data_IF_107018798667
#
_entry.id   IF_107018798667
#
_cell.length_a   1.000
_cell.length_b   1.000
_cell.length_c   1.000
_cell.angle_alpha   90.00
_cell.angle_beta   90.00
_cell.angle_gamma   90.00
#
_symmetry.space_group_name_H-M   'P 1'
#
loop_
_entity.id
_entity.type
_entity.pdbx_description
1 polymer ?
#
# COMPACT_ATOMS: atom_id res chain seq x y z
N UNK A 1 -35.69 -14.78 9.32
CA UNK A 1 -35.00 -13.13 8.85
C UNK A 1 -33.32 -13.44 8.66
N UNK A 2 -33.36 -13.57 7.44
CA UNK A 2 -31.62 -14.59 6.93
C UNK A 2 -30.95 -13.19 7.20
N UNK A 3 -29.72 -13.40 7.33
CA UNK A 3 -28.87 -12.78 7.28
C UNK A 3 -28.02 -13.10 5.82
N UNK A 4 -27.75 -11.33 5.41
CA UNK A 4 -27.26 -11.31 4.05
C UNK A 4 -25.42 -11.41 4.64
N UNK A 5 -25.04 -12.39 4.13
CA UNK A 5 -23.37 -12.36 3.73
C UNK A 5 -22.99 -11.54 3.29
N UNK A 6 -22.83 -10.23 3.32
CA UNK A 6 -22.39 -9.57 2.22
C UNK A 6 -20.77 -9.08 2.09
N UNK A 7 -19.91 -9.75 3.25
CA UNK A 7 -18.51 -9.90 3.51
C UNK A 7 -17.56 -10.84 2.45
N UNK A 8 -18.07 -11.24 1.89
CA UNK A 8 -17.31 -12.55 0.76
C UNK A 8 -16.79 -12.11 -0.30
N UNK A 9 -15.48 -12.13 -0.13
CA UNK A 9 -14.83 -11.99 -1.88
C UNK A 9 -14.63 -12.92 -2.34
N UNK A 10 -15.19 -13.26 -3.78
CA UNK A 10 -14.82 -13.83 -4.25
C UNK A 10 -13.68 -13.76 -5.58
N UNK A 11 -12.69 -14.73 -5.98
CA UNK A 11 -11.58 -14.54 -6.99
C UNK A 11 -11.92 -15.97 -8.01
N UNK A 12 -11.80 -15.94 -9.16
CA UNK A 12 -11.23 -16.59 -9.92
C UNK A 12 -9.67 -16.63 -10.02
N UNK A 13 -9.06 -17.60 -10.04
CA UNK A 13 -7.58 -17.56 -10.20
C UNK A 13 -7.22 -17.56 -11.43
N UNK A 14 -8.62 -18.03 -12.35
CA UNK A 14 -7.87 -18.57 -14.18
C UNK A 14 -6.78 -19.21 -14.33
N UNK A 15 -6.95 -20.46 -14.09
CA UNK A 15 -5.57 -21.20 -13.84
C UNK A 15 -5.20 -22.18 -15.23
N UNK A 16 -6.13 -21.56 -16.11
CA UNK A 16 -5.98 -21.76 -17.76
C UNK A 16 -5.64 -20.46 -17.98
N UNK A 17 -5.23 -19.23 -17.87
CA UNK A 17 -4.73 -18.19 -18.39
C UNK A 17 -3.23 -17.70 -17.67
N UNK A 18 -2.81 -18.72 -17.56
CA UNK A 18 -1.60 -18.60 -17.10
C UNK A 18 -0.47 -18.87 -18.16
N UNK A 19 -0.25 -17.52 -18.14
CA UNK A 19 1.38 -17.05 -19.30
C UNK A 19 2.52 -17.72 -18.75
N UNK A 20 2.91 -17.76 -17.87
CA UNK A 20 4.31 -18.09 -17.50
C UNK A 20 4.37 -19.84 -17.04
N UNK A 21 5.08 -20.70 -17.73
CA UNK A 21 5.00 -22.37 -17.11
C UNK A 21 5.50 -22.37 -15.79
N UNK A 22 5.93 -21.92 -14.68
CA UNK A 22 6.41 -22.19 -13.63
C UNK A 22 5.40 -20.98 -13.09
N UNK A 23 4.76 -20.30 -12.81
CA UNK A 23 4.20 -19.58 -11.96
C UNK A 23 2.94 -20.22 -11.22
N UNK A 24 2.63 -20.47 -10.08
CA UNK A 24 1.51 -20.54 -9.23
C UNK A 24 0.16 -20.08 -9.62
N UNK A 25 -0.68 -20.49 -9.98
CA UNK A 25 -2.36 -19.91 -10.40
C UNK A 25 -2.09 -19.24 -8.47
N UNK A 26 -2.71 -18.13 -8.62
CA UNK A 26 -3.22 -17.59 -7.39
C UNK A 26 -3.52 -16.15 -7.31
N UNK A 27 -3.50 -15.22 -6.52
CA UNK A 27 -3.50 -13.78 -5.90
C UNK A 27 -2.81 -13.77 -5.18
N UNK A 28 -2.38 -12.38 -5.32
CA UNK A 28 -1.87 -11.23 -4.36
C UNK A 28 -2.82 -10.67 -4.21
N UNK A 29 -2.63 -11.00 -2.11
CA UNK A 29 -3.80 -10.11 -1.47
C UNK A 29 -2.93 -8.97 -0.63
N UNK A 30 -3.31 -7.59 -0.66
CA UNK A 30 -2.80 -6.54 0.17
C UNK A 30 -3.37 -6.09 0.88
N UNK A 31 -3.41 -5.39 2.49
CA UNK A 31 -4.21 -4.78 3.01
C UNK A 31 -3.44 -3.89 3.45
N UNK A 32 -4.46 -2.82 3.69
CA UNK A 32 -3.56 -1.18 3.57
C UNK A 32 -4.35 -0.17 4.10
N UNK A 33 -4.21 0.96 4.49
CA UNK A 33 -4.64 2.45 4.73
C UNK A 33 -4.83 2.72 3.38
N UNK A 34 -6.18 3.54 3.30
CA UNK A 34 -6.24 4.26 2.50
C UNK A 34 -5.62 4.91 1.51
N UNK A 35 -4.71 5.58 2.46
CA UNK A 35 -3.89 6.75 2.21
C UNK A 35 -2.26 6.46 1.56
N UNK A 36 -1.82 5.02 1.95
CA UNK A 36 -0.59 4.79 1.63
C UNK A 36 -0.30 3.70 0.36
N UNK A 37 0.05 4.05 -0.67
CA UNK A 37 0.44 2.79 -1.84
C UNK A 37 1.00 1.74 -1.22
N UNK A 38 0.30 0.35 -1.48
CA UNK A 38 1.09 -0.58 -1.38
C UNK A 38 1.00 -1.40 -2.60
N UNK A 39 2.45 -1.93 -2.79
CA UNK A 39 2.62 -3.25 -3.82
C UNK A 39 2.46 -4.70 -3.38
N UNK A 40 1.27 -4.73 -3.99
CA UNK A 40 0.96 -6.57 -3.79
C UNK A 40 1.78 -7.83 -3.86
N UNK A 41 2.91 -7.90 -4.73
CA UNK A 41 4.11 -8.40 -5.21
C UNK A 41 5.50 -8.15 -4.45
N UNK A 42 5.23 -7.05 -3.30
CA UNK A 42 6.28 -7.18 -2.08
C UNK A 42 5.36 -7.34 -1.03
N UNK A 43 4.17 -7.11 -0.43
CA UNK A 43 3.94 -6.82 0.66
C UNK A 43 2.34 -7.83 0.71
N UNK A 44 2.41 -8.18 -0.14
CA UNK A 44 0.55 -8.99 -0.46
C UNK A 44 1.04 -10.55 0.02
N UNK A 45 0.06 -10.51 0.33
CA UNK A 45 -0.35 -12.90 0.55
C UNK A 45 -0.77 -12.91 -0.66
N UNK A 46 0.55 -14.19 -0.77
CA UNK A 46 -0.35 -15.06 -1.93
C UNK A 46 -1.65 -16.53 -1.57
N UNK A 47 -2.35 -16.32 -2.37
CA UNK A 47 -3.47 -16.82 -2.08
C UNK A 47 -4.26 -18.09 -3.03
N UNK A 48 -4.13 -19.35 -2.65
CA UNK A 48 -4.20 -20.42 -3.94
C UNK A 48 -6.01 -20.83 -3.95
N UNK A 49 -6.00 -20.98 -5.30
CA UNK A 49 -7.10 -21.66 -5.53
C UNK A 49 -7.98 -22.71 -4.73
N UNK A 50 -9.15 -23.10 -4.42
CA UNK A 50 -9.75 -23.81 -4.07
C UNK A 50 -9.71 -23.88 -2.82
N UNK A 51 -9.24 -22.60 -1.94
CA UNK A 51 -9.02 -22.40 -0.35
C UNK A 51 -10.32 -20.89 0.18
N UNK A 52 -10.52 -21.06 1.19
CA UNK A 52 -10.99 -20.22 1.90
C UNK A 52 -9.76 -19.09 2.80
N UNK A 53 -9.44 -18.42 3.17
CA UNK A 53 -8.56 -17.12 3.84
C UNK A 53 -10.06 -16.98 4.23
N UNK A 54 -9.90 -16.48 6.06
CA UNK A 54 -10.26 -15.92 6.70
C UNK A 54 -8.97 -15.11 7.23
N UNK A 55 -9.64 -13.71 7.37
CA UNK A 55 -8.45 -12.79 7.86
C UNK A 55 -9.13 -11.64 8.85
N UNK A 56 -8.92 -11.59 9.62
CA UNK A 56 -8.86 -10.81 11.09
C UNK A 56 -7.76 -9.66 11.03
N UNK A 57 -8.45 -9.10 10.80
CA UNK A 57 -8.18 -7.55 11.19
C UNK A 57 -8.15 -7.09 12.45
N UNK A 58 -7.05 -6.28 12.70
CA UNK A 58 -6.36 -5.40 13.94
C UNK A 58 -5.80 -4.36 13.85
N UNK A 59 -6.85 -2.85 14.26
CA UNK A 59 -6.12 -1.33 13.64
C UNK A 59 -5.43 -1.19 14.73
N UNK A 60 -4.47 -0.58 15.08
CA UNK A 60 -3.59 0.49 15.69
C UNK A 60 -3.43 1.69 15.19
N UNK A 61 -3.76 2.64 16.11
CA UNK A 61 -3.59 4.09 15.79
C UNK A 61 -2.05 4.42 16.01
N UNK A 62 -1.39 5.01 15.62
CA UNK A 62 0.15 6.05 16.15
C UNK A 62 -0.12 7.40 16.11
N UNK A 63 0.06 7.94 16.84
CA UNK A 63 -0.15 9.59 17.12
C UNK A 63 1.04 10.10 17.67
N UNK A 64 2.02 10.43 17.10
CA UNK A 64 3.33 11.23 17.17
C UNK A 64 3.14 13.07 17.17
N UNK A 65 4.52 13.33 17.74
CA UNK A 65 4.05 14.60 17.81
C UNK A 65 4.73 15.32 17.00
N UNK A 66 4.90 16.70 16.59
CA UNK A 66 5.33 17.35 15.60
C UNK A 66 6.16 18.18 15.94
N UNK A 67 6.78 19.06 15.11
CA UNK A 67 8.02 20.26 16.40
C UNK A 67 7.64 21.01 17.00
N UNK A 68 7.96 20.95 17.98
CA UNK A 68 9.59 21.10 18.43
C UNK A 68 10.17 19.22 19.13
N UNK A 69 9.21 18.86 18.85
CA UNK A 69 9.17 17.29 19.51
C UNK A 69 10.26 16.58 18.54
N UNK A 70 11.23 15.31 19.09
CA UNK A 70 11.98 14.51 18.88
C UNK A 70 11.30 13.81 17.08
N UNK A 71 9.97 13.50 17.40
CA UNK A 71 9.46 12.82 16.60
C UNK A 71 8.97 13.34 15.14
N UNK A 72 9.20 14.82 15.66
CA UNK A 72 9.11 15.78 14.57
C UNK A 72 7.79 15.24 12.78
N UNK A 73 6.88 15.12 13.26
CA UNK A 73 6.13 14.47 12.43
C UNK A 73 5.73 15.70 11.69
N UNK A 74 4.93 15.36 10.46
CA UNK A 74 4.18 16.11 9.83
C UNK A 74 2.69 15.67 9.51
N UNK A 75 1.48 16.69 9.28
CA UNK A 75 0.48 16.55 9.76
C UNK A 75 -0.05 16.39 7.63
N UNK A 76 0.45 15.23 7.24
CA UNK A 76 -0.03 15.22 5.90
C UNK A 76 -0.71 15.54 4.95
N UNK A 77 -2.41 15.39 6.15
CA UNK A 77 -3.34 15.56 5.89
C UNK A 77 -4.21 16.75 6.11
N UNK A 78 -3.30 17.61 6.99
CA UNK A 78 -3.81 19.18 6.98
C UNK A 78 -3.25 19.56 6.03
N UNK A 79 -1.82 19.48 5.41
CA UNK A 79 -0.91 19.85 4.22
C UNK A 79 -1.61 20.03 3.08
N UNK A 80 -2.16 18.56 2.88
CA UNK A 80 -3.16 18.03 1.72
C UNK A 80 -4.28 19.01 1.64
N UNK A 81 -4.94 19.29 2.09
CA UNK A 81 -6.26 20.12 2.80
C UNK A 81 -5.91 21.68 2.14
N UNK A 82 -4.83 22.07 3.21
CA UNK A 82 -4.41 23.85 3.11
C UNK A 82 -3.77 23.72 1.65
N UNK A 83 -3.53 22.70 0.92
CA UNK A 83 -3.16 22.58 -0.77
C UNK A 83 -4.53 22.48 -1.94
N UNK A 84 -5.44 22.80 -1.33
CA UNK A 84 -6.54 22.27 -2.36
C UNK A 84 -6.72 20.96 -2.38
N UNK A 85 -6.11 20.19 -1.85
CA UNK A 85 -6.26 18.87 -1.99
C UNK A 85 -5.40 18.20 -3.02
N UNK A 86 -4.01 19.18 -3.06
CA UNK A 86 -2.85 18.28 -3.52
C UNK A 86 -1.73 17.65 -3.44
N UNK A 87 -1.52 17.17 -4.10
CA UNK A 87 0.17 16.35 -2.76
C UNK A 87 0.00 15.69 -2.55
N UNK A 88 0.89 14.46 -1.27
CA UNK A 88 1.34 13.60 -0.67
C UNK A 88 -0.02 13.55 0.23
N UNK A 89 -0.34 12.34 0.94
CA UNK A 89 -1.54 12.27 1.95
C UNK A 89 -0.70 11.47 3.12
N UNK A 90 0.37 11.06 2.61
CA UNK A 90 1.30 10.28 3.63
C UNK A 90 2.89 9.95 3.74
N UNK A 91 3.78 9.88 4.46
CA UNK A 91 4.67 9.74 3.96
C UNK A 91 5.58 8.94 3.00
N UNK A 92 4.54 7.53 3.01
CA UNK A 92 5.05 6.71 1.98
C UNK A 92 4.60 7.45 0.35
N UNK A 93 3.38 7.93 0.25
CA UNK A 93 3.33 9.02 -1.15
C UNK A 93 4.13 10.07 -1.52
N UNK A 94 5.08 10.72 -0.12
CA UNK A 94 5.74 11.78 -0.62
C UNK A 94 7.12 11.16 -1.01
N UNK A 95 6.98 9.87 -0.63
CA UNK A 95 8.67 8.97 -0.93
C UNK A 95 7.90 9.02 -2.57
N UNK A 96 7.30 8.01 -2.60
CA UNK A 96 6.71 7.79 -4.08
C UNK A 96 6.79 9.24 -5.11
N UNK A 97 6.13 10.23 -4.13
CA UNK A 97 6.29 11.49 -5.55
C UNK A 97 7.71 11.72 -5.74
N UNK A 98 8.56 11.77 -4.65
CA UNK A 98 10.37 11.93 -4.92
C UNK A 98 10.81 11.47 -5.53
N UNK A 99 10.32 10.05 -6.05
CA UNK A 99 11.16 8.88 -7.15
C UNK A 99 10.31 9.70 -8.00
N UNK A 100 8.84 9.80 -8.85
CA UNK A 100 8.26 10.44 -9.79
C UNK A 100 8.94 11.48 -10.27
N UNK A 101 9.02 12.56 -9.36
CA UNK A 101 9.89 14.33 -9.84
C UNK A 101 11.09 13.48 -10.20
N UNK A 102 11.88 12.80 -9.54
CA UNK A 102 13.57 12.48 -10.24
C UNK A 102 13.34 11.74 -11.81
N UNK A 103 12.26 11.04 -11.67
CA UNK A 103 12.20 10.08 -13.18
C UNK A 103 11.43 11.18 -14.33
N UNK A 104 10.72 11.96 -13.77
CA UNK A 104 9.99 13.38 -15.28
C UNK A 104 11.12 14.38 -15.07
N UNK A 105 11.65 14.81 -14.16
CA UNK A 105 12.83 15.04 -14.51
C UNK A 105 13.82 15.31 -15.32
N UNK A 106 14.68 13.87 -15.16
CA UNK A 106 15.36 13.52 -15.86
C UNK A 106 15.16 12.60 -17.02
N UNK A 107 13.95 11.94 -16.93
CA UNK A 107 13.68 11.12 -18.20
C UNK A 107 12.42 11.25 -18.95
N UNK A 108 12.02 12.93 -18.67
CA UNK A 108 10.64 13.23 -19.20
C UNK A 108 8.68 12.18 -19.37
N UNK A 109 9.54 11.31 -18.20
CA UNK A 109 8.44 9.66 -18.27
C UNK A 109 8.67 8.82 -16.71
N UNK A 110 7.47 7.97 -16.38
CA UNK A 110 7.53 7.82 -14.88
C UNK A 110 7.84 6.08 -15.51
N UNK A 111 8.02 5.32 -13.91
CA UNK A 111 8.83 4.08 -14.51
C UNK A 111 7.25 3.34 -13.76
N UNK A 112 6.67 1.96 -14.29
CA UNK A 112 5.50 1.20 -13.84
C UNK A 112 5.78 1.23 -12.46
N UNK A 113 6.67 1.11 -11.68
CA UNK A 113 6.79 0.67 -10.09
C UNK A 113 6.31 2.06 -9.66
N UNK A 114 6.60 2.82 -10.03
CA UNK A 114 5.99 3.82 -9.14
C UNK A 114 4.70 4.58 -8.48
N UNK A 115 4.44 4.10 -7.55
CA UNK A 115 2.83 4.19 -7.21
C UNK A 115 2.00 5.51 -6.96
N UNK A 116 3.15 6.55 -7.47
CA UNK A 116 2.35 8.02 -7.27
C UNK A 116 1.38 7.95 -8.29
N UNK A 117 0.18 8.84 -8.62
CA UNK A 117 -0.32 9.68 -9.43
C UNK A 117 0.85 10.55 -10.32
N UNK A 118 0.71 10.11 -11.78
CA UNK A 118 1.86 10.53 -13.19
C UNK A 118 0.89 11.30 -14.01
N UNK A 119 1.67 12.02 -14.45
CA UNK A 119 1.11 12.78 -15.93
C UNK A 119 1.50 12.69 -16.99
N UNK A 120 2.91 11.96 -16.83
CA UNK A 120 3.98 11.51 -17.81
C UNK A 120 3.48 10.12 -18.32
N UNK A 121 4.24 10.06 -19.77
CA UNK A 121 3.66 8.44 -20.46
C UNK A 121 5.20 7.56 -19.05
N UNK A 122 4.59 5.93 -19.34
CA UNK A 122 5.32 5.26 -19.27
C UNK A 122 6.94 4.99 -19.40
N UNK A 123 7.79 4.92 -18.82
CA UNK A 123 8.99 4.91 -19.40
C UNK A 123 9.34 3.30 -20.57
N UNK A 124 9.91 3.25 -21.70
CA UNK A 124 9.93 2.60 -22.40
C UNK A 124 11.20 1.73 -21.96
N UNK A 125 11.16 0.43 -21.69
CA UNK A 125 12.65 -0.17 -20.96
C UNK A 125 13.33 -1.03 -21.98
N UNK A 126 13.10 -0.87 -23.58
CA UNK A 126 13.80 -0.84 -24.63
C UNK A 126 15.02 0.05 -24.18
N UNK A 127 16.43 -0.40 -23.83
CA UNK A 127 17.81 0.23 -24.06
C UNK A 127 18.13 1.48 -24.64
N UNK A 128 17.65 1.37 -25.73
CA UNK A 128 18.20 2.29 -26.76
C UNK A 128 17.52 3.63 -27.05
N UNK A 129 16.02 4.16 -26.20
CA UNK A 129 15.39 4.78 -26.09
C UNK A 129 14.53 5.35 -25.06
N UNK A 130 15.66 5.74 -24.15
CA UNK A 130 15.68 6.95 -22.75
C UNK A 130 15.51 8.01 -24.18
N UNK A 131 14.73 8.87 -24.16
CA UNK A 131 14.20 9.78 -24.76
C UNK A 131 15.08 11.12 -24.12
N UNK A 132 15.76 11.63 -24.64
CA UNK A 132 16.60 12.55 -23.93
C UNK A 132 16.95 12.62 -23.03
N UNK A 133 17.93 11.65 -22.44
CA UNK A 133 18.28 11.96 -20.95
C UNK A 133 19.15 12.90 -20.76
N UNK A 134 17.85 13.79 -20.00
CA UNK A 134 18.14 15.27 -19.83
C UNK A 134 19.22 15.31 -18.34
N UNK A 135 19.43 14.29 -17.70
CA UNK A 135 20.22 14.10 -16.40
C UNK A 135 21.57 13.27 -16.85
N UNK A 136 22.84 14.31 -16.89
CA UNK A 136 23.73 13.28 -17.98
C UNK A 136 24.12 12.52 -16.35
N UNK A 137 25.00 11.56 -17.02
CA UNK A 137 25.97 10.55 -15.89
C UNK A 137 26.76 11.64 -14.83
N UNK A 138 27.57 12.78 -15.19
CA UNK A 138 27.93 13.46 -14.73
C UNK A 138 26.99 14.19 -13.48
N UNK A 139 25.78 13.91 -13.65
CA UNK A 139 24.83 14.32 -12.27
C UNK A 139 24.01 13.21 -11.45
N UNK A 140 24.50 12.32 -11.47
CA UNK A 140 23.92 11.21 -11.08
C UNK A 140 24.37 11.67 -9.63
N UNK A 141 25.52 11.70 -8.95
CA UNK A 141 25.77 12.01 -7.53
C UNK A 141 24.96 13.46 -7.19
N UNK A 142 24.51 14.41 -7.70
CA UNK A 142 23.61 15.36 -7.51
C UNK A 142 22.24 15.14 -7.29
N UNK A 143 21.47 14.38 -8.28
CA UNK A 143 20.04 13.54 -8.39
C UNK A 143 20.61 12.67 -7.34
N UNK A 144 21.40 11.69 -6.61
CA UNK A 144 21.57 11.00 -5.74
C UNK A 144 20.82 12.02 -4.02
N UNK A 145 21.87 13.03 -4.36
CA UNK A 145 21.74 14.23 -3.30
C UNK A 145 20.56 14.84 -2.97
N UNK A 146 19.98 15.07 -4.32
CA UNK A 146 18.71 15.61 -4.21
C UNK A 146 17.49 14.79 -3.81
N UNK A 147 17.77 13.49 -4.38
CA UNK A 147 16.66 12.27 -3.57
C UNK A 147 17.27 11.88 -2.54
N UNK A 148 17.86 12.02 -1.73
CA UNK A 148 17.91 11.79 -0.52
C UNK A 148 17.87 12.87 0.46
N UNK A 149 17.70 14.06 -0.21
CA UNK A 149 17.46 15.24 0.66
C UNK A 149 15.77 14.99 0.39
N UNK A 150 15.12 14.65 -0.32
CA UNK A 150 14.00 14.93 -0.66
C UNK A 150 12.99 13.67 0.38
N UNK A 151 13.82 12.27 0.12
CA UNK A 151 13.79 11.65 1.67
C UNK A 151 13.45 11.80 3.02
N UNK A 152 14.40 12.54 2.83
CA UNK A 152 14.35 13.39 4.53
C UNK A 152 13.61 14.38 5.01
N UNK A 153 13.15 14.83 4.18
CA UNK A 153 12.17 16.33 4.17
C UNK A 153 10.71 15.35 3.85
N UNK A 154 10.34 14.08 3.47
CA UNK A 154 9.45 13.38 3.61
C UNK A 154 9.24 12.59 5.05
N UNK A 155 8.97 13.83 6.27
CA UNK A 155 8.82 13.22 7.83
C UNK A 155 7.92 12.55 7.97
N UNK A 156 7.87 11.88 9.23
CA UNK A 156 7.08 10.70 9.54
C UNK A 156 5.74 10.90 9.36
N UNK A 157 4.43 10.43 9.61
CA UNK A 157 3.18 11.07 9.77
C UNK A 157 2.17 11.31 11.08
N UNK A 158 2.12 12.43 11.35
CA UNK A 158 1.84 12.73 12.71
C UNK A 158 0.63 11.77 13.19
N UNK A 159 -0.07 11.09 11.98
CA UNK A 159 -1.32 10.30 12.85
C UNK A 159 -1.11 9.13 11.64
N UNK A 160 -1.01 8.35 12.15
CA UNK A 160 -1.07 6.88 10.66
C UNK A 160 -1.70 5.75 11.30
N UNK A 161 -2.96 4.98 11.09
CA UNK A 161 -3.13 3.80 10.87
C UNK A 161 -2.56 1.97 10.73
N UNK A 162 -2.03 1.39 11.38
CA UNK A 162 -1.09 0.34 10.98
C UNK A 162 -2.20 -1.01 11.04
N UNK A 163 -2.14 -1.37 10.30
CA UNK A 163 -3.11 -2.67 10.42
C UNK A 163 -2.51 -4.10 10.23
N UNK A 164 -2.53 -4.75 11.16
CA UNK A 164 -1.99 -6.10 11.32
C UNK A 164 -2.88 -7.07 11.35
N UNK A 165 -2.63 -7.94 11.20
CA UNK A 165 -3.90 -8.95 10.35
C UNK A 165 -2.70 -10.77 10.46
N UNK A 166 -4.16 -11.56 10.67
CA UNK A 166 -4.27 -13.07 11.17
C UNK A 166 -4.91 -13.56 9.86
N UNK A 167 -3.43 -14.52 9.00
CA UNK A 167 -4.54 -15.21 8.18
C UNK A 167 -4.94 -16.50 8.68
N UNK A 168 -6.20 -17.34 8.75
CA UNK A 168 -6.03 -18.57 8.44
C UNK A 168 -6.56 -19.29 6.88
N UNK A 169 -5.75 -19.87 6.95
CA UNK A 169 -6.37 -20.57 5.33
C UNK A 169 -7.25 -21.98 5.63
N UNK A 170 -8.21 -22.53 5.20
CA UNK A 170 -8.55 -23.92 5.05
C UNK A 170 -8.84 -24.52 3.63
N UNK A 171 -8.94 -25.26 3.15
CA UNK A 171 -9.66 -26.20 1.83
C UNK A 171 -10.58 -26.00 1.98
N UNK A 172 -11.36 -25.70 0.89
CA UNK A 172 -12.71 -26.24 0.68
C UNK A 172 -13.39 -27.20 0.48
N UNK A 173 -13.64 -27.94 1.57
CA UNK A 173 -14.30 -29.15 1.76
C UNK A 173 -14.87 -29.60 0.93
N UNK A 174 -15.41 -30.51 -0.18
CA UNK A 174 -16.78 -30.83 -0.85
C UNK A 174 -17.74 -31.63 0.65
N UNK A 175 -16.80 -31.77 1.72
CA UNK A 175 -18.08 -32.47 3.10
C UNK A 175 -19.23 -31.54 3.29
N UNK A 176 -18.83 -30.10 3.45
CA UNK A 176 -20.13 -29.36 3.74
C UNK A 176 -21.25 -29.38 2.97
N UNK A 177 -21.64 -29.55 1.67
CA UNK A 177 -22.60 -29.48 0.95
C UNK A 177 -23.36 -30.80 0.53
N UNK A 178 -24.30 -31.26 1.84
CA UNK A 178 -25.02 -31.91 1.21
C UNK A 178 -26.24 -30.99 0.08
N UNK A 179 -25.92 -30.85 -0.44
CA UNK A 179 -27.05 -30.03 -1.98
C UNK A 179 -26.02 -29.51 -3.00
N UNK A 180 -26.06 -30.36 -4.28
CA UNK A 180 -25.51 -29.50 -5.77
C UNK A 180 -25.44 -27.93 -5.83
N UNK A 181 -23.71 -27.81 -5.36
CA UNK A 181 -23.10 -27.81 -6.92
C UNK A 181 -21.62 -27.89 -6.24
N UNK A 182 -20.36 -28.55 -7.00
CA UNK A 182 -19.11 -28.44 -6.55
C UNK A 182 -18.64 -27.09 -6.81
N UNK A 183 -18.09 -26.39 -5.69
CA UNK A 183 -17.25 -25.26 -5.62
C UNK A 183 -16.07 -25.88 -6.87
N UNK A 184 -15.86 -24.61 -7.68
CA UNK A 184 -14.82 -25.24 -9.03
C UNK A 184 -13.54 -25.15 -7.73
N UNK A 185 -12.19 -26.05 -8.14
CA UNK A 185 -10.81 -26.01 -7.43
C UNK A 185 -10.27 -24.49 -7.55
N UNK A 186 -10.73 -23.81 -8.89
CA UNK A 186 -9.91 -22.75 -9.06
C UNK A 186 -10.50 -21.37 -8.48
N UNK A 187 -11.44 -21.27 -7.66
CA UNK A 187 -12.00 -20.30 -6.91
C UNK A 187 -11.57 -20.19 -5.17
N UNK A 188 -11.12 -18.60 -5.04
CA UNK A 188 -10.46 -18.28 -3.62
C UNK A 188 -11.88 -17.58 -3.09
N UNK A 189 -11.74 -17.78 -1.91
CA UNK A 189 -13.09 -17.17 -1.21
C UNK A 189 -12.07 -16.29 0.06
N UNK A 190 -12.50 -14.87 0.33
CA UNK A 190 -11.83 -14.45 0.89
C UNK A 190 -12.95 -13.83 1.83
N UNK A 191 -12.83 -14.04 3.11
CA UNK A 191 -13.78 -13.44 4.35
C UNK A 191 -12.76 -12.53 5.26
N UNK A 192 -13.04 -11.27 5.20
CA UNK A 192 -12.35 -9.96 5.89
C UNK A 192 -12.94 -9.96 7.11
N UNK A 193 -12.11 -10.12 8.88
CA UNK A 193 -12.99 -9.81 9.89
C UNK A 193 -12.38 -8.20 10.01
N UNK A 194 -12.87 -7.26 10.52
CA UNK A 194 -12.48 -5.98 10.74
C UNK A 194 -13.12 -6.23 12.60
N UNK A 195 -12.15 -6.60 13.47
CA UNK A 195 -12.34 -6.31 14.97
C UNK A 195 -12.50 -4.75 15.29
N UNK A 196 -13.53 -4.38 15.25
CA UNK A 196 -14.05 -2.87 15.79
C UNK A 196 -14.00 -2.79 17.10
N UNK A 197 -14.02 -3.58 17.91
CA UNK A 197 -14.12 -3.71 19.15
C UNK A 197 -13.05 -2.89 20.12
N UNK A 198 -12.30 -2.93 19.42
CA UNK A 198 -10.97 -2.10 20.35
C UNK A 198 -10.05 -1.69 19.35
N UNK A 199 -9.89 -0.86 19.13
CA UNK A 199 -8.78 0.13 18.18
C UNK A 199 -7.43 0.59 19.26
N UNK A 200 -6.37 0.06 19.56
CA UNK A 200 -5.32 0.03 20.23
C UNK A 200 -4.59 1.56 19.64
N UNK A 201 -4.44 3.10 20.51
CA UNK A 201 -3.96 3.55 20.37
C UNK A 201 -3.08 3.94 21.34
N UNK A 202 -1.46 3.98 20.01
CA UNK A 202 -0.26 4.59 20.90
C UNK A 202 -0.24 6.13 20.96
N UNK A 203 -0.62 7.22 21.97
CA UNK A 203 -0.03 8.81 21.55
C UNK A 203 0.92 9.20 22.31
N UNK A 204 2.02 9.75 21.58
CA UNK A 204 3.24 10.71 22.21
C UNK A 204 2.17 11.86 22.94
N UNK A 205 3.16 12.06 23.79
CA UNK A 205 2.38 13.13 25.12
C UNK A 205 3.56 14.03 25.35
N UNK A 206 3.83 15.09 25.22
CA UNK A 206 4.51 16.18 25.75
C UNK A 206 4.83 15.88 27.46
N UNK A 207 6.31 15.95 27.72
CA UNK A 207 6.53 15.59 28.78
C UNK A 207 6.17 16.55 30.06
N UNK A 208 6.25 18.36 30.03
CA UNK A 208 5.85 18.79 30.06
C UNK A 208 5.19 19.77 29.12
N UNK A 209 3.61 19.99 29.48
CA UNK A 209 3.11 20.64 29.19
C UNK A 209 3.25 22.30 29.39
N UNK A 210 3.36 23.58 28.22
CA UNK A 210 3.42 24.49 28.45
C UNK A 210 2.07 25.23 29.74
N UNK A 211 2.31 25.17 31.09
CA UNK A 211 1.94 25.74 32.00
C UNK A 211 1.32 27.57 31.18
N UNK A 212 0.07 27.58 30.88
CA UNK A 212 -0.22 29.19 30.08
C UNK A 212 0.79 29.86 31.37
N UNK A 213 1.19 30.94 31.44
CA UNK A 213 1.85 32.25 32.35
C UNK A 213 1.40 33.24 31.76
#
# INVERSE_FOLDING_TARGET
MGAVDDDKLVFDAEEKEVFYPHSKPGILFAIHSPFEAVDPFKEGIFMKPGHLYRIKLEMMREELLPHPYKTDCLNYTEKWLKAGRTGPRSQEMCRQKCLRDLFENCYNCTLIEILYPKKTRICNKTLDEYDEISCPEANLFENLVSMKSCYENCKDDCSRAKFSYRVQESCITQKMMFNSTRIPSHIIKVKVYFDDTEILTMRYKPQYQHQDL
#
